data_IF_846373988765
#
_entry.id   IF_846373988765
#
_cell.length_a   1.000
_cell.length_b   1.000
_cell.length_c   1.000
_cell.angle_alpha   90.00
_cell.angle_beta   90.00
_cell.angle_gamma   90.00
#
_symmetry.space_group_name_H-M   'P 1'
#
loop_
_entity.id
_entity.type
_entity.pdbx_description
1 polymer ?
#
# COMPACT_ATOMS: atom_id res chain seq x y z
N UNK A 1 37.77 -12.21 -11.29
CA UNK A 1 38.23 -11.50 -12.43
C UNK A 1 37.48 -10.07 -12.34
N UNK A 2 38.25 -9.44 -13.16
CA UNK A 2 37.94 -7.74 -12.82
C UNK A 2 36.97 -7.59 -12.97
N UNK A 3 35.96 -6.84 -12.34
CA UNK A 3 34.96 -5.74 -12.23
C UNK A 3 34.60 -4.57 -13.31
N UNK A 4 35.79 -4.46 -14.22
CA UNK A 4 35.87 -3.39 -15.14
C UNK A 4 34.91 -3.19 -16.48
N UNK A 5 33.73 -3.80 -16.45
CA UNK A 5 33.29 -3.94 -17.73
C UNK A 5 31.49 -3.27 -18.00
N UNK A 6 31.34 -2.81 -16.42
CA UNK A 6 30.07 -2.25 -16.05
C UNK A 6 29.47 -0.92 -15.61
N UNK A 7 30.27 -0.09 -16.85
CA UNK A 7 30.31 1.35 -16.43
C UNK A 7 29.27 2.26 -17.60
N UNK A 8 28.41 1.71 -18.11
CA UNK A 8 27.21 2.62 -18.76
C UNK A 8 25.84 2.12 -18.24
N UNK A 9 24.85 3.56 -18.03
CA UNK A 9 23.83 3.48 -17.53
C UNK A 9 22.97 3.04 -18.30
N UNK A 10 22.79 3.29 -19.24
CA UNK A 10 22.54 2.51 -20.47
C UNK A 10 22.55 1.16 -20.71
N UNK A 11 23.41 0.21 -20.35
CA UNK A 11 23.44 -1.16 -20.74
C UNK A 11 22.43 -2.08 -19.89
N UNK A 12 21.81 -2.68 -20.53
CA UNK A 12 21.37 -3.66 -20.32
C UNK A 12 22.11 -4.89 -18.93
N UNK A 13 21.33 -5.33 -17.89
CA UNK A 13 22.29 -5.97 -17.05
C UNK A 13 22.25 -7.44 -17.96
N UNK A 14 23.26 -8.23 -17.59
CA UNK A 14 23.63 -9.57 -18.11
C UNK A 14 23.04 -10.98 -17.92
N UNK A 15 22.24 -10.91 -16.83
CA UNK A 15 21.62 -11.50 -16.61
C UNK A 15 20.22 -11.47 -15.74
N UNK A 16 19.63 -10.18 -16.11
CA UNK A 16 18.47 -9.63 -15.73
C UNK A 16 16.59 -10.58 -16.31
N UNK A 17 16.26 -10.62 -15.20
CA UNK A 17 14.79 -11.45 -15.19
C UNK A 17 13.55 -10.43 -15.06
N UNK A 18 12.36 -10.76 -15.77
CA UNK A 18 11.06 -10.23 -15.77
C UNK A 18 10.46 -10.32 -13.98
N UNK A 19 9.79 -9.20 -13.45
CA UNK A 19 9.17 -9.59 -12.65
C UNK A 19 8.02 -10.31 -13.07
N UNK A 20 7.47 -11.20 -12.12
CA UNK A 20 6.22 -11.54 -12.33
C UNK A 20 5.07 -10.66 -12.11
N UNK A 21 3.69 -10.93 -12.72
CA UNK A 21 2.58 -10.60 -12.59
C UNK A 21 2.28 -9.50 -11.03
N UNK A 22 2.32 -10.58 -10.20
CA UNK A 22 2.00 -10.36 -8.98
C UNK A 22 2.97 -10.13 -7.70
N UNK A 23 4.11 -10.37 -8.53
CA UNK A 23 5.59 -10.55 -7.42
C UNK A 23 6.03 -8.82 -6.85
N UNK A 24 6.24 -9.02 -5.47
CA UNK A 24 6.67 -8.00 -4.77
C UNK A 24 8.26 -7.32 -5.58
N UNK A 25 8.24 -6.33 -5.38
CA UNK A 25 9.75 -5.56 -6.28
C UNK A 25 10.90 -6.09 -4.63
N UNK A 26 10.86 -6.57 -3.73
CA UNK A 26 12.16 -6.38 -3.35
C UNK A 26 12.74 -8.60 -3.50
N UNK A 27 11.56 -8.98 -3.66
CA UNK A 27 11.06 -10.16 -4.08
C UNK A 27 11.94 -10.37 -5.37
N UNK A 28 11.59 -9.93 -6.55
CA UNK A 28 12.13 -9.82 -7.28
C UNK A 28 13.46 -9.75 -7.77
N UNK A 29 13.90 -8.25 -6.82
CA UNK A 29 15.32 -7.84 -7.01
C UNK A 29 16.00 -8.67 -6.06
N UNK A 30 15.42 -9.45 -5.28
CA UNK A 30 16.71 -10.77 -4.34
C UNK A 30 16.49 -11.86 -5.61
N UNK A 31 15.81 -11.75 -6.63
CA UNK A 31 15.78 -13.19 -7.79
C UNK A 31 17.06 -12.26 -8.31
N UNK A 32 16.96 -10.88 -9.64
CA UNK A 32 18.11 -10.56 -9.69
C UNK A 32 19.03 -10.68 -9.36
N UNK A 33 19.42 -10.34 -7.79
CA UNK A 33 20.56 -10.22 -7.24
C UNK A 33 21.46 -11.69 -6.91
N UNK A 34 20.46 -12.72 -6.55
CA UNK A 34 20.80 -14.10 -6.95
C UNK A 34 21.65 -14.59 -8.57
N UNK A 35 20.90 -13.95 -9.42
CA UNK A 35 21.64 -14.50 -10.97
C UNK A 35 22.59 -13.63 -10.86
N UNK A 36 23.08 -12.68 -10.58
CA UNK A 36 24.10 -11.71 -11.01
C UNK A 36 25.03 -12.18 -9.35
N UNK A 37 24.96 -13.15 -8.86
CA UNK A 37 25.96 -13.32 -7.56
C UNK A 37 26.39 -12.25 -6.42
N UNK A 38 25.50 -11.70 -6.38
CA UNK A 38 25.40 -10.26 -5.33
C UNK A 38 24.19 -10.53 -4.43
N UNK A 39 24.62 -9.66 -3.29
CA UNK A 39 22.77 -9.50 -2.93
C UNK A 39 22.44 -8.40 -2.81
N UNK A 40 21.11 -8.61 -2.57
CA UNK A 40 20.17 -7.40 -2.95
C UNK A 40 20.72 -5.89 -2.75
N UNK A 41 21.34 -5.92 -1.73
CA UNK A 41 22.00 -4.12 -1.09
C UNK A 41 23.31 -3.88 -2.57
N UNK A 42 23.72 -4.75 -2.59
CA UNK A 42 25.16 -4.43 -3.54
C UNK A 42 24.71 -4.67 -5.17
N UNK A 43 23.90 -5.14 -5.66
CA UNK A 43 22.64 -4.94 -6.69
C UNK A 43 21.95 -3.96 -6.89
N UNK A 44 21.40 -3.33 -5.55
CA UNK A 44 20.61 -1.82 -5.49
C UNK A 44 21.84 -1.03 -5.68
N UNK A 45 22.45 -0.91 -5.07
CA UNK A 45 23.62 0.11 -4.88
C UNK A 45 24.29 -0.12 -6.28
N UNK A 46 24.69 -1.13 -6.88
CA UNK A 46 25.10 -1.04 -8.21
C UNK A 46 24.03 -0.23 -9.37
N UNK A 47 22.83 -0.74 -9.00
CA UNK A 47 21.72 0.05 -10.39
C UNK A 47 21.48 1.44 -9.83
N UNK A 48 21.36 2.00 -8.27
CA UNK A 48 21.53 3.11 -7.78
C UNK A 48 22.86 3.54 -7.32
N UNK A 49 23.59 4.48 -7.40
CA UNK A 49 24.90 4.39 -6.80
C UNK A 49 24.62 5.05 -5.52
N UNK A 50 23.27 6.08 -5.16
CA UNK A 50 22.79 7.00 -4.06
C UNK A 50 21.98 6.20 -2.81
N UNK A 51 22.09 4.59 -3.50
CA UNK A 51 20.74 4.02 -2.63
C UNK A 51 21.41 3.46 -0.70
N UNK A 52 20.77 3.97 0.16
CA UNK A 52 21.65 3.92 1.15
C UNK A 52 20.73 2.76 2.08
N UNK A 53 20.32 1.96 1.24
CA UNK A 53 19.59 0.46 1.89
C UNK A 53 18.01 0.71 2.36
N UNK A 54 17.21 1.21 1.96
CA UNK A 54 16.05 1.45 2.77
C UNK A 54 15.64 0.34 2.67
N UNK A 55 15.13 -0.12 3.92
CA UNK A 55 14.46 -1.35 4.52
C UNK A 55 13.14 -1.98 3.97
N UNK A 56 12.50 -0.49 3.51
CA UNK A 56 11.31 -0.99 2.45
C UNK A 56 10.74 0.01 1.24
N UNK A 57 12.11 -0.50 0.13
CA UNK A 57 11.95 -0.41 -0.99
C UNK A 57 10.41 -0.88 -2.20
N UNK A 58 9.97 -1.75 -1.36
CA UNK A 58 8.76 -1.88 -1.88
C UNK A 58 7.32 -0.83 -1.92
N UNK A 59 7.66 0.05 -0.76
CA UNK A 59 6.68 1.01 -0.92
C UNK A 59 7.32 2.73 -1.02
N UNK A 60 8.94 2.73 -1.17
CA UNK A 60 9.88 3.71 -1.30
C UNK A 60 10.33 4.12 -1.97
N UNK A 61 10.59 3.63 -3.36
CA UNK A 61 11.73 3.51 -4.39
C UNK A 61 10.43 4.70 -5.24
N UNK A 62 11.59 5.52 -5.68
CA UNK A 62 11.47 6.65 -6.34
C UNK A 62 11.08 6.79 -7.65
N UNK A 63 10.39 7.65 -8.40
CA UNK A 63 9.90 7.26 -10.37
C UNK A 63 11.01 7.19 -10.71
N UNK A 64 12.42 8.16 -10.24
CA UNK A 64 13.70 8.18 -11.22
C UNK A 64 14.22 6.53 -11.24
N UNK A 65 14.20 6.00 -9.94
CA UNK A 65 14.70 4.74 -9.66
C UNK A 65 13.72 3.58 -10.23
N UNK A 66 12.78 4.03 -10.46
CA UNK A 66 11.51 2.97 -11.41
C UNK A 66 12.68 2.59 -12.78
N UNK A 67 12.58 4.01 -13.48
CA UNK A 67 12.73 4.63 -14.46
C UNK A 67 14.27 3.92 -15.10
N UNK A 68 15.40 3.77 -14.36
CA UNK A 68 16.71 3.20 -14.17
C UNK A 68 16.19 1.90 -14.53
N UNK A 69 15.52 1.17 -13.02
CA UNK A 69 15.29 -0.33 -13.24
C UNK A 69 14.90 -0.57 -14.59
N UNK A 70 13.62 -0.29 -15.00
CA UNK A 70 13.27 0.02 -16.27
C UNK A 70 14.12 -0.76 -17.44
N UNK A 71 15.02 0.38 -17.62
CA UNK A 71 16.04 0.77 -18.64
C UNK A 71 16.64 -0.21 -19.02
N UNK A 72 17.45 -0.93 -17.62
CA UNK A 72 18.39 -1.86 -16.60
C UNK A 72 18.21 -3.13 -17.22
N UNK A 73 16.60 -3.41 -16.79
CA UNK A 73 16.04 -4.83 -17.25
C UNK A 73 15.24 -4.72 -18.59
N UNK A 74 15.26 -4.18 -19.47
CA UNK A 74 14.55 -4.28 -20.28
C UNK A 74 12.82 -4.34 -20.29
N UNK A 75 12.33 -3.78 -19.04
CA UNK A 75 11.49 -3.78 -18.75
C UNK A 75 10.38 -2.43 -19.04
N UNK A 76 9.23 -2.49 -19.44
CA UNK A 76 8.30 -1.15 -19.80
C UNK A 76 8.38 -0.68 -18.23
N UNK A 77 8.02 0.38 -17.44
CA UNK A 77 7.77 1.26 -16.64
C UNK A 77 6.75 0.81 -15.80
N UNK A 78 5.81 0.39 -16.41
CA UNK A 78 4.66 -0.26 -16.13
C UNK A 78 4.73 -1.45 -14.88
N UNK A 79 5.58 -2.29 -16.23
CA UNK A 79 5.51 -3.60 -15.34
C UNK A 79 6.72 -3.30 -14.38
N UNK A 80 7.55 -2.61 -13.90
CA UNK A 80 8.31 -2.31 -12.87
C UNK A 80 7.72 -1.55 -11.61
N UNK A 81 6.53 -0.79 -11.97
CA UNK A 81 5.39 -0.16 -11.27
C UNK A 81 4.87 -1.15 -10.66
N UNK A 82 4.36 -2.06 -11.36
CA UNK A 82 3.51 -3.29 -11.35
C UNK A 82 3.82 -3.87 -9.82
N UNK A 83 5.25 -4.23 -9.73
CA UNK A 83 5.93 -5.23 -8.88
C UNK A 83 5.97 -4.06 -7.24
N UNK A 84 6.25 -3.02 -7.09
CA UNK A 84 5.72 -1.88 -6.33
C UNK A 84 4.66 -1.66 -5.62
N UNK A 85 4.55 -1.24 -3.87
CA UNK A 85 3.18 -0.77 -3.55
C UNK A 85 2.60 0.46 -4.02
N UNK A 86 3.32 1.08 -4.87
CA UNK A 86 2.54 2.31 -4.98
C UNK A 86 1.25 1.66 -6.64
N UNK A 87 1.42 0.84 -7.06
CA UNK A 87 0.26 0.15 -8.07
C UNK A 87 -0.91 0.41 -7.00
N UNK A 88 -0.81 0.71 -5.74
CA UNK A 88 -2.14 0.55 -5.31
C UNK A 88 -2.45 1.82 -4.40
N UNK A 89 -1.76 2.81 -5.02
CA UNK A 89 -2.50 4.14 -4.59
C UNK A 89 -3.81 4.40 -5.58
N UNK A 90 -4.52 4.94 -4.80
CA UNK A 90 -5.72 5.33 -5.19
C UNK A 90 -6.63 4.50 -5.20
N UNK A 91 -6.60 2.81 -4.74
CA UNK A 91 -7.26 2.11 -4.95
C UNK A 91 -6.97 1.24 -3.22
N UNK A 92 -6.18 1.15 -2.78
CA UNK A 92 -6.07 0.77 -0.99
C UNK A 92 -5.40 1.61 -0.23
N UNK A 93 -4.88 2.80 -0.68
CA UNK A 93 -4.10 3.76 -0.06
C UNK A 93 -4.74 4.72 -0.94
N UNK A 94 -4.82 5.59 0.70
CA UNK A 94 -5.83 7.15 0.56
C UNK A 94 -4.70 8.24 -0.41
N UNK A 95 -3.55 8.55 0.11
CA UNK A 95 -2.32 9.37 0.14
C UNK A 95 -1.93 9.16 -1.16
N UNK A 96 -1.48 10.28 -1.77
CA UNK A 96 -1.19 10.43 -2.74
C UNK A 96 0.57 10.40 -2.91
N UNK A 97 1.24 10.16 -1.51
CA UNK A 97 2.58 9.79 -1.06
C UNK A 97 2.45 9.21 -0.36
N UNK A 98 2.27 7.41 -0.66
CA UNK A 98 2.74 6.21 0.30
C UNK A 98 3.99 6.54 0.80
N UNK A 99 5.09 6.84 0.61
CA UNK A 99 6.02 7.04 1.10
C UNK A 99 6.15 7.36 2.52
N UNK A 100 5.36 8.32 3.19
CA UNK A 100 5.31 9.05 4.20
C UNK A 100 4.44 9.06 5.10
N UNK A 101 3.70 8.29 4.78
CA UNK A 101 1.82 8.44 5.61
C UNK A 101 1.97 6.77 6.43
N UNK A 102 1.28 6.90 7.28
CA UNK A 102 1.01 5.28 7.85
C UNK A 102 -0.79 4.83 6.93
N UNK A 103 0.11 3.89 6.14
CA UNK A 103 -1.12 3.51 5.48
C UNK A 103 -1.37 2.42 6.41
N UNK A 104 -2.49 2.70 6.15
CA UNK A 104 -3.49 1.63 7.36
C UNK A 104 -3.93 0.32 6.79
N UNK A 105 -3.86 0.03 5.70
CA UNK A 105 -4.03 -0.98 5.32
C UNK A 105 -2.86 -1.50 4.69
N UNK A 106 -1.57 -0.90 5.27
CA UNK A 106 0.07 -1.64 4.92
C UNK A 106 0.56 -2.26 6.10
N UNK A 107 0.67 -3.71 6.32
CA UNK A 107 2.20 -4.42 7.31
C UNK A 107 3.17 -3.63 7.44
N UNK A 108 3.83 -3.24 8.15
CA UNK A 108 5.00 -2.40 8.79
C UNK A 108 5.96 -3.80 8.01
N UNK A 109 7.32 -3.23 7.59
CA UNK A 109 8.47 -4.36 7.23
C UNK A 109 8.98 -4.38 8.39
N UNK A 110 9.10 -3.65 9.32
CA UNK A 110 9.86 -3.80 10.71
C UNK A 110 8.77 -3.70 11.88
N UNK A 111 9.41 -4.59 12.91
CA UNK A 111 8.70 -5.10 14.04
C UNK A 111 7.71 -3.90 14.78
N UNK A 112 6.45 -4.04 14.90
CA UNK A 112 5.76 -2.93 15.94
C UNK A 112 6.50 -3.65 17.45
N UNK A 113 7.23 -2.33 18.31
CA UNK A 113 7.65 -2.51 19.35
C UNK A 113 6.91 -3.17 20.11
N UNK A 114 5.83 -3.92 20.11
CA UNK A 114 4.76 -4.51 21.22
C UNK A 114 5.10 -6.41 20.73
N UNK A 115 6.12 -7.01 20.88
CA UNK A 115 6.43 -8.48 20.47
C UNK A 115 5.61 -9.25 19.17
N UNK A 116 5.13 -8.92 18.60
CA UNK A 116 4.74 -9.19 17.33
C UNK A 116 5.51 -8.80 16.36
N UNK A 117 5.51 -9.63 15.58
CA UNK A 117 6.95 -9.52 14.06
C UNK A 117 5.48 -9.94 13.00
N UNK A 118 5.16 -8.80 12.87
CA UNK A 118 4.54 -8.93 11.58
C UNK A 118 5.56 -7.96 10.37
N UNK A 119 6.01 -9.46 9.43
CA UNK A 119 6.83 -9.28 8.72
C UNK A 119 5.98 -9.71 7.54
N UNK A 120 6.67 -9.95 6.05
CA UNK A 120 5.53 -10.51 4.71
C UNK A 120 5.29 -11.39 5.18
N UNK A 121 3.58 -11.27 4.74
CA UNK A 121 2.84 -12.59 4.91
C UNK A 121 2.66 -13.72 3.62
N UNK A 122 2.61 -15.19 3.85
CA UNK A 122 2.88 -15.83 2.64
C UNK A 122 1.93 -17.13 2.64
N UNK A 123 1.67 -17.94 1.73
CA UNK A 123 1.17 -19.13 1.83
C UNK A 123 2.05 -20.14 1.30
N UNK A 124 2.51 -21.15 2.18
CA UNK A 124 3.44 -22.50 2.49
C UNK A 124 3.26 -23.28 0.81
N UNK A 125 2.24 -23.05 0.58
CA UNK A 125 1.38 -23.97 -0.43
C UNK A 125 2.26 -23.31 -1.88
N UNK A 126 1.41 -22.18 -1.99
CA UNK A 126 2.07 -21.25 -3.23
C UNK A 126 3.71 -21.41 -3.06
N UNK A 127 4.20 -21.16 -2.47
CA UNK A 127 5.79 -20.67 -2.59
C UNK A 127 6.51 -22.06 -2.65
N UNK A 128 6.27 -23.50 -2.36
CA UNK A 128 6.85 -24.48 -3.09
C UNK A 128 6.22 -24.83 -4.15
N UNK A 129 5.51 -23.76 -4.93
CA UNK A 129 5.25 -24.51 -6.56
C UNK A 129 5.68 -23.51 -7.28
N UNK A 130 5.60 -22.09 -6.45
CA UNK A 130 5.93 -20.71 -7.37
C UNK A 130 6.75 -19.87 -6.43
N UNK A 131 8.27 -20.56 -5.95
CA UNK A 131 9.03 -19.83 -4.77
C UNK A 131 9.11 -18.04 -5.22
N UNK A 132 8.20 -17.17 -4.98
CA UNK A 132 8.02 -15.80 -5.12
C UNK A 132 7.05 -15.17 -4.39
N UNK A 133 7.29 -14.06 -3.41
CA UNK A 133 6.28 -13.34 -2.80
C UNK A 133 4.84 -12.50 -3.54
N UNK A 134 4.15 -12.30 -3.21
CA UNK A 134 3.31 -11.97 -3.78
C UNK A 134 3.29 -10.44 -2.89
N UNK A 135 2.67 -9.55 -3.84
CA UNK A 135 2.62 -8.09 -3.32
C UNK A 135 1.62 -7.78 -2.14
N UNK A 136 0.16 -8.77 -2.47
CA UNK A 136 -0.97 -8.24 -1.88
C UNK A 136 -0.84 -9.06 -0.34
N UNK A 137 0.35 -9.63 -0.49
CA UNK A 137 0.53 -10.45 0.76
C UNK A 137 1.10 -9.49 1.93
N UNK A 138 1.23 -8.13 1.71
CA UNK A 138 1.94 -7.35 2.87
C UNK A 138 0.87 -6.00 2.75
N UNK A 139 -0.43 -6.41 2.17
CA UNK A 139 -1.86 -5.92 2.61
C UNK A 139 -2.42 -6.63 4.00
N UNK A 140 -2.81 -5.51 5.21
CA UNK A 140 -3.28 -6.25 6.06
C UNK A 140 -4.65 -6.46 6.12
N UNK A 141 -5.33 -6.42 4.49
CA UNK A 141 -6.87 -7.04 4.32
C UNK A 141 -6.12 -8.49 3.86
N UNK A 142 -5.15 -8.63 3.77
CA UNK A 142 -5.24 -10.13 3.03
C UNK A 142 -4.68 -10.76 4.55
N UNK A 143 -5.65 -12.19 4.57
CA UNK A 143 -5.34 -13.24 5.41
C UNK A 143 -5.52 -14.40 5.20
N UNK A 144 -6.47 -14.89 3.64
CA UNK A 144 -6.59 -16.36 3.35
C UNK A 144 -5.57 -16.16 1.99
N UNK A 145 -5.60 -17.54 1.91
CA UNK A 145 -4.93 -17.50 0.17
C UNK A 145 -6.08 -18.20 -0.64
N UNK A 146 -6.46 -17.50 -2.01
CA UNK A 146 -7.54 -17.83 -2.47
C UNK A 146 -7.65 -18.88 -3.25
N UNK A 147 -6.10 -19.39 -3.59
CA UNK A 147 -6.27 -20.51 -4.56
C UNK A 147 -6.00 -22.10 -3.81
N UNK A 148 -5.04 -21.50 -2.22
CA UNK A 148 -5.19 -22.74 -1.31
C UNK A 148 -5.94 -22.91 -0.50
N UNK A 149 -6.36 -21.58 -0.26
CA UNK A 149 -7.47 -21.92 0.66
C UNK A 149 -7.33 -22.24 2.75
N UNK A 150 -5.90 -21.62 2.12
CA UNK A 150 -5.32 -22.17 3.88
C UNK A 150 -5.32 -20.27 4.17
N UNK A 151 -5.12 -20.13 5.40
CA UNK A 151 -4.58 -18.68 5.97
C UNK A 151 -3.31 -18.34 5.61
N UNK A 152 -2.86 -17.14 5.75
CA UNK A 152 -1.45 -17.00 5.30
C UNK A 152 -0.62 -16.64 6.72
N UNK A 153 0.41 -17.67 6.68
CA UNK A 153 1.30 -17.16 7.81
C UNK A 153 2.07 -15.77 7.78
N UNK A 154 2.08 -15.52 8.78
CA UNK A 154 2.75 -14.13 9.45
C UNK A 154 4.58 -14.67 9.66
N UNK A 155 4.77 -15.42 9.90
CA UNK A 155 5.45 -15.44 11.01
C UNK A 155 6.21 -16.79 10.40
N UNK A 156 7.67 -17.52 10.10
CA UNK A 156 8.43 -18.54 9.97
C UNK A 156 7.95 -20.20 11.07
N UNK A 157 7.16 -20.96 10.17
CA UNK A 157 6.40 -22.35 11.49
C UNK A 157 7.49 -22.73 12.11
N UNK A 158 8.79 -22.51 12.23
CA UNK A 158 9.86 -23.30 12.57
C UNK A 158 10.26 -22.24 14.30
N UNK A 159 10.65 -20.85 13.38
CA UNK A 159 11.17 -20.09 14.83
C UNK A 159 10.16 -19.01 15.53
N UNK A 160 8.76 -18.58 14.79
CA UNK A 160 8.06 -17.68 14.98
C UNK A 160 8.67 -16.53 14.81
N UNK A 161 9.61 -15.80 14.25
CA UNK A 161 9.84 -14.79 13.88
C UNK A 161 9.59 -13.88 12.69
N UNK A 162 9.15 -13.17 12.36
CA UNK A 162 8.50 -12.66 10.58
C UNK A 162 9.50 -12.71 9.97
N UNK A 163 9.22 -13.11 8.68
CA UNK A 163 10.01 -12.80 6.87
C UNK A 163 10.49 -11.47 6.93
N UNK A 164 11.81 -11.15 6.68
CA UNK A 164 12.49 -10.46 5.98
C UNK A 164 13.16 -9.99 4.99
N UNK A 165 13.21 -9.91 3.47
CA UNK A 165 13.60 -10.28 2.51
C UNK A 165 14.86 -9.40 2.31
N UNK A 166 14.95 -8.06 3.31
CA UNK A 166 16.20 -7.00 3.12
C UNK A 166 17.51 -7.26 3.49
N UNK A 167 17.49 -8.38 4.50
CA UNK A 167 18.80 -8.68 5.69
C UNK A 167 19.31 -9.58 5.51
N UNK A 168 19.02 -10.33 4.10
CA UNK A 168 20.19 -11.90 3.88
C UNK A 168 21.46 -11.67 4.09
N UNK A 169 21.69 -11.51 5.68
CA UNK A 169 23.27 -11.85 5.71
C UNK A 169 24.13 -12.47 4.85
N UNK A 170 25.31 -12.24 4.43
CA UNK A 170 26.27 -12.57 3.50
C UNK A 170 26.37 -14.23 3.06
N UNK A 171 25.28 -14.18 1.88
CA UNK A 171 25.22 -15.88 1.96
C UNK A 171 26.35 -16.53 1.20
N UNK A 172 26.92 -17.33 1.06
CA UNK A 172 27.47 -17.80 0.28
C UNK A 172 26.94 -18.68 -1.38
N UNK A 173 26.57 -17.64 -2.36
CA UNK A 173 25.61 -17.94 -3.15
C UNK A 173 26.07 -19.43 -3.90
N UNK A 174 27.26 -19.93 -4.25
CA UNK A 174 28.33 -20.36 -4.69
C UNK A 174 27.61 -22.13 -4.15
N UNK A 175 26.87 -22.38 -2.85
CA UNK A 175 26.80 -23.49 -2.58
C UNK A 175 25.24 -23.60 -2.41
N UNK A 176 24.10 -22.50 -2.57
CA UNK A 176 22.42 -22.56 -2.07
C UNK A 176 22.20 -23.05 -3.45
N UNK A 177 20.36 -23.03 -3.87
CA UNK A 177 19.93 -22.87 -5.15
C UNK A 177 19.09 -21.58 -4.86
N UNK A 178 18.71 -20.91 -6.08
CA UNK A 178 17.56 -19.72 -5.58
C UNK A 178 16.52 -19.97 -4.75
N UNK A 179 15.81 -21.40 -4.77
CA UNK A 179 14.95 -21.52 -4.15
C UNK A 179 15.23 -21.95 -2.86
N UNK A 180 16.30 -22.08 -2.11
CA UNK A 180 16.70 -22.42 -0.80
C UNK A 180 17.05 -20.74 -0.30
N UNK A 181 17.93 -20.02 -0.99
CA UNK A 181 17.61 -18.39 -0.79
C UNK A 181 16.71 -17.81 -0.67
N UNK A 182 15.33 -18.18 -1.26
CA UNK A 182 14.33 -17.63 -1.37
C UNK A 182 13.42 -17.80 0.22
N UNK A 183 13.63 -19.56 0.38
CA UNK A 183 12.81 -19.82 1.21
C UNK A 183 13.14 -20.55 2.39
N UNK A 184 14.19 -20.07 2.56
CA UNK A 184 15.30 -20.03 4.36
C UNK A 184 14.78 -19.17 4.95
N UNK A 185 14.19 -19.02 6.50
CA UNK A 185 14.12 -18.36 7.27
C UNK A 185 15.65 -17.87 7.32
N UNK A 186 15.94 -16.41 7.50
CA UNK A 186 17.06 -15.87 7.75
C UNK A 186 17.40 -16.16 9.17
N UNK A 187 16.71 -16.52 10.16
CA UNK A 187 16.56 -16.40 11.35
C UNK A 187 17.25 -17.61 11.88
N UNK A 188 16.60 -18.86 11.22
CA UNK A 188 16.69 -20.55 11.50
C UNK A 188 17.68 -21.06 10.93
N UNK A 189 17.47 -20.81 9.21
CA UNK A 189 18.14 -21.50 8.13
C UNK A 189 16.98 -22.51 7.50
N UNK A 190 16.11 -22.96 7.92
CA UNK A 190 14.66 -23.81 7.99
C UNK A 190 13.95 -23.27 6.61
N UNK A 191 13.95 -24.36 5.56
CA UNK A 191 12.62 -23.53 4.56
C UNK A 191 11.11 -23.69 5.16
N UNK A 192 10.51 -22.20 4.85
CA UNK A 192 9.48 -21.73 5.34
C UNK A 192 8.19 -22.62 4.77
N UNK A 193 8.17 -23.31 3.59
CA UNK A 193 7.69 -24.17 3.52
C UNK A 193 6.91 -25.41 4.08
N UNK A 194 8.46 -25.76 4.22
CA UNK A 194 8.24 -27.10 5.30
C UNK A 194 7.12 -27.18 6.48
N UNK A 195 5.79 -26.87 6.45
CA UNK A 195 4.75 -26.77 7.43
C UNK A 195 3.50 -27.24 6.92
N UNK A 196 2.51 -27.49 7.70
CA UNK A 196 1.12 -27.87 6.98
C UNK A 196 0.48 -26.67 7.44
N UNK A 197 -0.33 -25.96 6.20
CA UNK A 197 -0.94 -24.92 6.61
C UNK A 197 -2.70 -24.71 7.07
N UNK A 198 -2.58 -24.23 8.22
CA UNK A 198 -3.94 -24.12 8.26
C UNK A 198 -4.92 -24.09 7.86
N UNK A 199 -5.97 -24.55 7.53
CA UNK A 199 -7.10 -24.58 6.41
C UNK A 199 -8.00 -23.46 6.89
N UNK A 200 -8.62 -22.09 5.91
CA UNK A 200 -8.99 -21.56 6.61
C UNK A 200 -10.52 -21.69 6.43
N UNK A 201 -11.45 -21.52 6.93
CA UNK A 201 -13.09 -21.43 6.54
C UNK A 201 -13.40 -20.91 5.44
N UNK A 202 -14.32 -21.23 5.03
CA UNK A 202 -14.92 -20.97 3.48
C UNK A 202 -14.92 -19.48 3.03
N UNK A 203 -15.59 -19.86 4.20
CA UNK A 203 -16.61 -17.94 4.50
C UNK A 203 -15.74 -16.53 4.44
N UNK A 204 -14.30 -17.28 4.54
CA UNK A 204 -13.23 -16.45 5.05
C UNK A 204 -12.25 -16.43 3.70
N UNK A 205 -12.14 -17.73 2.68
CA UNK A 205 -11.34 -17.47 1.78
C UNK A 205 -12.48 -16.70 0.94
N UNK A 206 -14.08 -17.22 0.52
CA UNK A 206 -15.03 -16.13 -0.53
C UNK A 206 -14.71 -14.73 -0.20
N UNK A 207 -14.43 -14.35 1.52
CA UNK A 207 -14.42 -13.13 1.50
C UNK A 207 -13.06 -12.16 1.50
N UNK A 208 -11.93 -12.97 1.45
CA UNK A 208 -11.06 -12.84 0.79
C UNK A 208 -10.69 -12.42 -0.87
N UNK A 209 -11.71 -13.37 -1.38
CA UNK A 209 -11.67 -13.18 -3.33
C UNK A 209 -12.25 -12.15 -3.54
N UNK A 210 -13.36 -12.06 -2.55
CA UNK A 210 -14.15 -10.58 -2.93
C UNK A 210 -13.30 -8.87 -2.89
N UNK A 211 -12.48 -9.54 -1.67
CA UNK A 211 -11.85 -8.01 -1.44
C UNK A 211 -10.78 -7.67 -2.49
N UNK A 212 -10.40 -9.28 -3.02
CA UNK A 212 -8.98 -9.01 -4.51
C UNK A 212 -9.96 -8.47 -5.33
N UNK A 213 -11.48 -9.28 -5.84
CA UNK A 213 -11.96 -8.44 -6.69
C UNK A 213 -12.47 -7.36 -6.86
N UNK A 214 -12.69 -6.40 -5.61
CA UNK A 214 -12.61 -4.95 -5.22
C UNK A 214 -11.63 -4.24 -5.39
N UNK A 215 -10.09 -4.84 -5.18
CA UNK A 215 -9.07 -4.62 -5.71
C UNK A 215 -8.64 -4.01 -7.34
N UNK A 216 -9.22 -5.05 -8.06
CA UNK A 216 -8.38 -5.64 -9.22
C UNK A 216 -9.39 -4.75 -10.31
N UNK A 217 -10.90 -5.08 -10.01
CA UNK A 217 -12.25 -4.54 -10.75
C UNK A 217 -12.91 -3.09 -9.94
N UNK A 218 -12.63 -2.73 -8.78
CA UNK A 218 -13.40 -2.11 -8.65
C UNK A 218 -14.92 -2.39 -7.85
N UNK A 219 -15.60 -1.70 -7.40
CA UNK A 219 -16.80 -1.72 -6.89
C UNK A 219 -17.65 -1.57 -8.17
N UNK A 220 -18.36 -2.87 -8.41
CA UNK A 220 -19.83 -2.94 -9.88
C UNK A 220 -20.55 -2.32 -9.10
N UNK A 221 -21.39 -1.50 -9.98
CA UNK A 221 -22.85 -1.07 -9.72
C UNK A 221 -22.86 0.19 -8.80
N UNK A 222 -21.83 0.95 -8.54
CA UNK A 222 -21.57 1.70 -7.61
C UNK A 222 -21.27 2.80 -7.69
N UNK A 223 -21.22 4.07 -7.53
CA UNK A 223 -20.61 5.41 -8.07
C UNK A 223 -19.62 5.92 -6.57
N UNK A 224 -19.12 4.47 -6.08
CA UNK A 224 -18.10 4.24 -5.33
C UNK A 224 -16.77 4.22 -5.43
N UNK A 225 -16.20 5.35 -5.01
CA UNK A 225 -14.01 5.01 -5.61
C UNK A 225 -13.96 3.63 -4.40
N UNK A 226 -12.99 2.91 -5.36
CA UNK A 226 -11.98 2.24 -4.38
C UNK A 226 -11.34 2.59 -3.03
N UNK A 227 -10.86 2.89 -3.19
CA UNK A 227 -10.13 3.68 -1.91
C UNK A 227 -11.08 4.13 -0.74
N UNK A 228 -12.28 4.61 -1.37
CA UNK A 228 -13.63 5.39 -0.32
C UNK A 228 -14.02 4.45 0.39
N UNK A 229 -14.42 2.72 -0.07
CA UNK A 229 -14.78 2.05 0.28
C UNK A 229 -14.00 1.00 1.67
N UNK A 230 -12.26 0.98 0.73
CA UNK A 230 -11.81 0.46 1.38
C UNK A 230 -11.41 1.28 3.28
N UNK A 231 -11.43 2.34 2.49
CA UNK A 231 -11.30 3.69 3.89
C UNK A 231 -12.57 3.55 5.12
N UNK A 232 -13.61 3.36 4.56
CA UNK A 232 -14.65 2.87 5.34
C UNK A 232 -14.51 1.86 6.19
N UNK A 233 -14.31 0.55 4.97
CA UNK A 233 -14.16 -0.77 5.81
C UNK A 233 -13.18 -1.06 6.99
N UNK A 234 -11.87 0.04 7.02
CA UNK A 234 -10.80 0.38 8.12
C UNK A 234 -11.80 1.03 9.02
N UNK A 235 -12.20 2.08 8.69
CA UNK A 235 -13.21 2.81 9.91
C UNK A 235 -14.22 1.97 10.43
N UNK A 236 -14.89 0.68 9.71
CA UNK A 236 -15.87 -0.16 10.50
C UNK A 236 -15.49 -0.82 11.10
N UNK A 237 -13.94 -1.52 10.33
CA UNK A 237 -12.89 -2.69 11.28
C UNK A 237 -12.53 -2.29 12.40
N UNK A 238 -11.82 -0.72 12.43
CA UNK A 238 -11.61 -0.24 13.96
C UNK A 238 -12.60 -0.08 14.84
N UNK A 239 -13.95 0.13 14.20
CA UNK A 239 -14.95 -0.13 15.74
C UNK A 239 -14.99 -1.04 15.85
N UNK A 240 -15.16 -2.17 15.36
CA UNK A 240 -14.96 -3.89 15.77
C UNK A 240 -13.57 -4.12 16.79
N UNK A 241 -12.80 -3.04 17.07
CA UNK A 241 -11.13 -3.91 17.54
C UNK A 241 -11.40 -2.44 18.89
N UNK A 242 -12.40 -1.63 19.38
CA UNK A 242 -11.86 -0.30 20.29
C UNK A 242 -11.49 -1.37 21.42
N UNK A 243 -10.72 -1.02 22.17
CA UNK A 243 -10.38 -1.16 24.03
C UNK A 243 -10.69 -0.06 24.67
N UNK A 244 -11.13 1.18 24.34
CA UNK A 244 -11.55 2.53 24.79
C UNK A 244 -12.38 1.96 26.23
N UNK A 245 -12.01 2.12 27.53
CA UNK A 245 -12.64 2.21 28.38
C UNK A 245 -14.13 3.03 28.47
N UNK A 246 -13.95 4.34 27.93
CA UNK A 246 -15.30 5.32 27.42
C UNK A 246 -15.46 4.57 26.59
N UNK A 247 -15.82 3.85 25.67
CA UNK A 247 -16.48 3.65 24.64
C UNK A 247 -17.45 2.43 24.76
N UNK A 248 -18.06 2.28 25.87
CA UNK A 248 -18.79 1.33 25.83
C UNK A 248 -19.79 0.52 25.33
N UNK A 249 -20.63 1.84 24.26
CA UNK A 249 -21.48 1.68 23.42
C UNK A 249 -20.75 1.03 22.30
N UNK A 250 -19.70 1.09 21.84
CA UNK A 250 -19.19 0.80 20.64
C UNK A 250 -18.86 -0.70 20.94
N UNK A 251 -18.44 -0.92 22.06
CA UNK A 251 -17.99 -2.30 22.45
C UNK A 251 -19.49 -3.21 22.75
N UNK A 252 -20.56 -3.01 22.96
CA UNK A 252 -21.56 -3.39 23.09
C UNK A 252 -22.20 -3.33 21.33
N UNK A 253 -21.89 -2.42 20.83
CA UNK A 253 -22.33 -2.29 18.95
C UNK A 253 -21.37 -3.58 18.30
N UNK A 254 -20.19 -3.58 18.48
CA UNK A 254 -19.15 -4.80 18.20
C UNK A 254 -19.54 -5.93 18.68
N UNK A 255 -20.06 -6.13 20.31
CA UNK A 255 -20.10 -7.89 20.67
C UNK A 255 -21.55 -7.96 19.90
N UNK A 256 -22.22 -7.44 19.66
CA UNK A 256 -23.52 -7.75 18.51
C UNK A 256 -23.18 -8.19 17.26
N UNK A 257 -22.48 -7.29 16.78
CA UNK A 257 -22.10 -7.72 15.50
C UNK A 257 -21.34 -8.74 15.06
N UNK A 258 -20.09 -9.29 16.01
CA UNK A 258 -19.47 -10.65 16.62
C UNK A 258 -20.39 -11.75 16.58
N UNK A 259 -21.74 -11.94 17.26
CA UNK A 259 -22.34 -12.36 17.43
C UNK A 259 -23.34 -13.03 16.39
N UNK A 260 -23.77 -12.28 15.15
CA UNK A 260 -24.42 -12.16 14.38
C UNK A 260 -23.74 -12.57 13.57
N UNK A 261 -22.37 -12.58 13.68
CA UNK A 261 -21.58 -13.32 12.71
C UNK A 261 -21.11 -15.10 13.26
N UNK A 262 -21.45 -15.38 13.87
CA UNK A 262 -20.97 -16.23 14.95
C UNK A 262 -19.14 -16.36 14.82
N UNK A 263 -18.26 -15.04 15.60
CA UNK A 263 -17.60 -14.44 15.73
C UNK A 263 -16.67 -14.92 17.02
N UNK A 264 -15.98 -15.40 17.21
CA UNK A 264 -15.61 -15.44 18.39
C UNK A 264 -15.63 -13.38 19.47
N UNK A 265 -15.93 -13.48 20.38
CA UNK A 265 -15.90 -11.63 21.19
C UNK A 265 -14.33 -12.02 21.58
N UNK A 266 -13.54 -11.14 20.67
CA UNK A 266 -12.26 -10.71 21.22
C UNK A 266 -12.51 -9.70 22.27
N UNK A 267 -11.64 -9.79 23.42
CA UNK A 267 -11.30 -8.18 24.04
C UNK A 267 -10.07 -7.95 24.16
N UNK A 268 -9.78 -7.08 22.94
CA UNK A 268 -8.46 -6.35 23.33
C UNK A 268 -7.94 -5.58 24.21
N UNK A 269 -6.59 -5.56 24.50
CA UNK A 269 -5.92 -4.51 25.29
C UNK A 269 -4.92 -3.53 24.88
N UNK A 270 -4.70 -2.41 25.61
CA UNK A 270 -4.34 -1.39 24.79
C UNK A 270 -5.06 0.03 24.47
N UNK A 271 -4.41 1.16 24.86
CA UNK A 271 -4.94 2.28 23.97
C UNK A 271 -4.95 2.33 22.57
N UNK A 272 -3.96 2.30 21.90
CA UNK A 272 -3.88 2.72 20.25
C UNK A 272 -3.67 1.34 19.46
N UNK A 273 -5.18 0.40 19.27
CA UNK A 273 -4.99 -0.77 18.55
C UNK A 273 -5.24 -0.25 17.07
N UNK A 274 -4.26 -0.67 16.09
CA UNK A 274 -4.11 -0.80 14.80
C UNK A 274 -4.50 -2.43 14.02
N UNK A 275 -5.21 -2.25 13.18
CA UNK A 275 -5.87 -3.19 12.51
C UNK A 275 -4.68 -4.09 11.79
N UNK A 276 -3.85 -4.02 11.00
CA UNK A 276 -2.66 -3.89 10.65
C UNK A 276 -1.56 -4.56 11.92
N UNK A 277 -1.69 -4.42 13.03
CA UNK A 277 -0.83 -4.95 14.14
C UNK A 277 -1.28 -6.10 14.95
N UNK A 278 -2.68 -6.19 14.78
CA UNK A 278 -3.37 -7.22 15.30
C UNK A 278 -2.94 -8.54 14.42
N UNK A 279 -2.81 -9.93 15.07
CA UNK A 279 -2.68 -11.51 14.98
C UNK A 279 -3.73 -11.22 13.57
N UNK A 280 -3.41 -12.10 12.44
CA UNK A 280 -3.73 -12.49 11.44
C UNK A 280 -5.35 -12.89 11.55
N UNK A 281 -5.73 -13.78 12.61
CA UNK A 281 -7.25 -14.29 12.69
C UNK A 281 -8.06 -13.29 13.47
N UNK A 282 -7.55 -12.52 14.45
CA UNK A 282 -8.14 -10.99 14.97
C UNK A 282 -8.79 -10.02 13.66
N UNK A 283 -7.44 -10.15 13.11
CA UNK A 283 -7.77 -8.59 11.82
C UNK A 283 -8.89 -9.31 11.26
N UNK A 284 -8.72 -10.71 10.75
CA UNK A 284 -9.67 -11.41 9.79
C UNK A 284 -10.98 -11.46 10.05
N UNK A 285 -11.27 -11.42 11.37
CA UNK A 285 -12.46 -10.98 11.86
C UNK A 285 -13.28 -9.54 12.27
N UNK A 286 -12.28 -9.43 12.68
CA UNK A 286 -12.74 -7.37 12.53
C UNK A 286 -13.17 -7.20 10.96
N UNK A 287 -12.08 -7.43 9.96
CA UNK A 287 -12.52 -7.04 8.62
C UNK A 287 -13.83 -7.95 8.00
N UNK A 288 -14.09 -8.98 8.23
CA UNK A 288 -15.29 -9.72 8.57
C UNK A 288 -16.78 -8.66 8.77
N UNK A 289 -16.63 -8.77 9.97
CA UNK A 289 -17.41 -8.07 10.80
C UNK A 289 -18.23 -6.55 10.32
N UNK A 290 -16.68 -5.90 10.04
CA UNK A 290 -17.01 -4.86 8.86
C UNK A 290 -17.78 -4.78 7.38
N UNK A 291 -17.00 -6.01 6.85
CA UNK A 291 -17.57 -6.23 5.55
C UNK A 291 -19.15 -6.64 6.13
N UNK A 292 -19.50 -7.53 6.46
CA UNK A 292 -20.92 -7.73 6.88
C UNK A 292 -21.81 -6.49 7.38
N UNK A 293 -21.36 -5.28 7.66
CA UNK A 293 -21.87 -4.56 8.16
C UNK A 293 -22.11 -3.78 6.47
N UNK A 294 -21.37 -3.82 5.63
CA UNK A 294 -21.37 -3.09 4.09
C UNK A 294 -22.33 -3.64 3.00
N UNK A 295 -22.39 -4.95 3.40
CA UNK A 295 -23.56 -5.98 2.51
C UNK A 295 -25.05 -5.66 2.04
N UNK A 296 -25.28 -4.85 3.51
CA UNK A 296 -26.72 -4.24 3.87
C UNK A 296 -26.66 -2.53 4.10
N UNK A 297 -25.46 -2.21 3.45
CA UNK A 297 -25.36 -0.75 3.85
C UNK A 297 -26.76 0.40 3.12
N UNK A 298 -27.02 1.14 3.79
CA UNK A 298 -27.15 1.27 5.18
C UNK A 298 -27.78 0.54 6.32
N UNK A 299 -28.42 0.19 6.07
CA UNK A 299 -29.78 -0.49 7.27
C UNK A 299 -29.72 -1.04 8.04
N UNK A 300 -28.74 -1.84 7.64
CA UNK A 300 -27.97 -2.89 9.27
C UNK A 300 -27.40 -2.23 9.76
N UNK A 301 -26.38 -1.54 9.47
CA UNK A 301 -25.26 -0.42 10.62
C UNK A 301 -26.23 0.10 11.29
N UNK A 302 -27.57 1.16 10.65
CA UNK A 302 -27.90 2.05 11.39
C UNK A 302 -28.91 1.13 12.44
N UNK A 303 -29.32 -0.18 12.15
CA UNK A 303 -30.64 -0.63 13.09
C UNK A 303 -29.38 -1.29 14.23
N UNK A 304 -28.51 -1.84 14.03
CA UNK A 304 -27.54 -2.26 15.01
C UNK A 304 -27.31 -1.29 15.92
N UNK A 305 -26.59 0.08 15.45
CA UNK A 305 -26.30 1.15 15.87
C UNK A 305 -27.21 1.59 16.83
N UNK A 306 -28.58 2.19 16.45
CA UNK A 306 -29.56 2.47 17.60
C UNK A 306 -30.38 1.17 18.64
N UNK A 307 -30.13 0.10 18.41
CA UNK A 307 -30.17 -0.84 19.26
C UNK A 307 -29.15 -0.61 20.35
N UNK A 308 -27.86 -0.06 20.10
CA UNK A 308 -26.97 -0.17 21.08
C UNK A 308 -26.32 1.12 21.74
N UNK A 309 -27.47 2.23 21.13
CA UNK A 309 -27.62 3.45 21.96
C UNK A 309 -26.32 4.56 21.44
N UNK A 310 -25.74 4.41 20.05
CA UNK A 310 -24.57 4.93 18.96
C UNK A 310 -25.32 6.02 18.77
N UNK A 311 -24.39 7.17 19.07
CA UNK A 311 -24.97 8.13 18.30
C UNK A 311 -23.82 8.36 17.10
N UNK A 312 -24.52 9.68 16.95
CA UNK A 312 -23.69 10.06 15.20
C UNK A 312 -21.28 10.08 15.64
N UNK A 313 -21.65 11.19 16.86
CA UNK A 313 -20.38 11.34 17.23
C UNK A 313 -19.55 9.89 17.45
N UNK A 314 -20.15 9.07 17.93
CA UNK A 314 -19.76 7.65 18.32
C UNK A 314 -18.71 6.98 17.27
N UNK A 315 -19.16 7.42 15.75
CA UNK A 315 -19.24 6.84 14.47
C UNK A 315 -17.86 7.72 14.03
N UNK A 316 -18.28 9.22 13.94
CA UNK A 316 -17.56 10.08 13.47
C UNK A 316 -16.10 10.77 13.86
N UNK A 317 -16.34 10.54 15.17
CA UNK A 317 -15.42 11.31 16.17
C UNK A 317 -13.91 10.63 15.68
N UNK A 318 -13.76 9.64 15.47
CA UNK A 318 -12.31 9.02 14.98
C UNK A 318 -12.49 8.81 13.18
N UNK A 319 -12.87 9.72 12.63
CA UNK A 319 -12.95 9.48 10.96
C UNK A 319 -13.93 10.62 10.71
N UNK A 320 -12.77 11.84 10.59
CA UNK A 320 -13.31 12.94 10.18
C UNK A 320 -12.67 12.98 9.08
N UNK A 321 -13.52 13.75 8.08
CA UNK A 321 -13.74 13.22 6.97
C UNK A 321 -14.30 12.46 5.81
N UNK A 322 -15.41 11.90 6.41
CA UNK A 322 -16.13 10.58 5.94
C UNK A 322 -16.14 10.79 4.74
N UNK A 323 -16.13 9.67 3.45
CA UNK A 323 -16.88 9.97 2.48
C UNK A 323 -18.23 10.13 2.20
N UNK A 324 -18.92 10.81 1.40
CA UNK A 324 -20.21 11.24 1.47
C UNK A 324 -21.01 10.09 1.23
N UNK A 325 -21.01 9.32 0.74
CA UNK A 325 -21.92 8.26 0.71
C UNK A 325 -21.76 7.52 1.92
N UNK A 326 -20.52 7.54 2.62
CA UNK A 326 -20.76 6.82 4.26
C UNK A 326 -21.46 7.76 5.05
N UNK A 327 -21.02 8.96 5.10
CA UNK A 327 -21.41 10.31 5.53
C UNK A 327 -23.14 10.31 5.84
N UNK A 328 -23.87 10.24 4.63
CA UNK A 328 -24.98 10.99 4.35
C UNK A 328 -26.43 10.18 5.12
N UNK A 329 -26.05 8.44 4.91
CA UNK A 329 -27.07 7.78 5.32
C UNK A 329 -26.90 7.62 6.89
N UNK A 330 -25.73 7.61 7.21
CA UNK A 330 -25.62 7.99 8.71
C UNK A 330 -25.95 9.38 9.30
N UNK A 331 -25.85 10.41 8.81
CA UNK A 331 -26.27 11.22 9.35
C UNK A 331 -27.75 11.61 9.23
N UNK A 332 -28.75 11.09 8.99
CA UNK A 332 -30.10 11.57 8.47
C UNK A 332 -30.34 10.42 9.46
N UNK A 333 -30.00 8.99 8.93
CA UNK A 333 -30.69 7.56 10.03
C UNK A 333 -30.45 7.67 10.89
N UNK A 334 -29.43 8.49 11.83
CA UNK A 334 -29.48 8.46 13.16
C UNK A 334 -29.37 9.62 13.90
N UNK A 335 -30.40 10.56 13.23
CA UNK A 335 -30.80 11.83 13.38
C UNK A 335 -31.91 12.01 14.36
N UNK A 336 -32.18 12.75 15.95
CA UNK A 336 -33.42 12.71 16.43
C UNK A 336 -34.10 13.38 15.62
N UNK A 337 -35.38 12.05 15.75
CA UNK A 337 -36.57 12.50 14.49
C UNK A 337 -36.73 12.34 13.23
N UNK A 338 -36.87 10.93 13.11
CA UNK A 338 -38.31 11.10 12.44
C UNK A 338 -38.46 9.26 12.93
N UNK A 339 -40.00 9.14 13.55
CA UNK A 339 -40.14 8.02 14.24
C UNK A 339 -40.32 6.80 12.82
N UNK A 340 -39.66 6.32 12.09
CA UNK A 340 -39.41 5.08 11.26
C UNK A 340 -40.53 3.95 11.68
N UNK A 341 -41.94 4.22 11.18
CA UNK A 341 -43.09 3.76 10.89
C UNK A 341 -42.39 2.29 10.04
N UNK A 342 -41.47 1.25 10.33
CA UNK A 342 -41.26 -0.19 9.11
C UNK A 342 -42.45 -0.73 8.43
N UNK A 343 -42.71 0.25 7.75
CA UNK A 343 -44.08 -0.49 6.75
C UNK A 343 -43.80 0.41 5.78
N UNK A 344 -43.23 -0.19 4.58
CA UNK A 344 -42.82 -0.03 3.39
C UNK A 344 -42.39 1.00 2.55
N UNK A 345 -40.93 0.76 2.68
CA UNK A 345 -40.11 1.22 1.79
C UNK A 345 -39.90 -0.11 0.49
N UNK A 346 -41.63 -0.13 0.08
CA UNK A 346 -41.39 -1.02 -1.50
C UNK A 346 -40.33 -0.48 -2.56
N UNK A 347 -39.96 -1.18 -3.58
CA UNK A 347 -38.85 -1.19 -4.36
C UNK A 347 -39.53 -0.11 -5.59
N UNK A 348 -40.59 0.89 -5.38
CA UNK A 348 -40.86 2.02 -6.17
C UNK A 348 -40.54 3.29 -5.81
N UNK A 349 -39.83 3.79 -5.80
CA UNK A 349 -39.33 5.20 -5.62
C UNK A 349 -37.91 6.14 -5.98
N UNK A 350 -37.71 5.19 -6.63
CA UNK A 350 -36.34 5.87 -7.46
C UNK A 350 -36.94 6.68 -8.92
N UNK A 351 -37.23 7.82 -8.60
CA UNK A 351 -37.72 9.08 -9.85
C UNK A 351 -38.00 10.40 -9.30
N UNK A 352 -37.82 11.05 -8.28
CA UNK A 352 -38.55 12.26 -7.82
C UNK A 352 -37.09 13.01 -7.34
N UNK A 353 -35.64 12.51 -7.44
CA UNK A 353 -34.82 14.12 -7.13
C UNK A 353 -33.98 14.26 -8.25
N UNK A 354 -34.18 14.00 -9.59
CA UNK A 354 -33.88 14.61 -11.02
C UNK A 354 -34.87 15.37 -11.70
N UNK A 355 -35.26 16.74 -11.02
CA UNK A 355 -36.11 17.52 -11.78
C UNK A 355 -36.10 18.79 -10.63
N UNK A 356 -34.63 19.70 -10.74
CA UNK A 356 -35.08 21.16 -11.30
C UNK A 356 -33.38 22.02 -11.22
N UNK A 357 -33.05 21.78 -12.63
CA UNK A 357 -32.45 23.07 -12.67
C UNK A 357 -32.59 23.06 -14.48
N UNK A 358 -34.00 23.42 -14.67
CA UNK A 358 -33.62 23.57 -16.29
C UNK A 358 -33.76 25.71 -16.20
N UNK A 359 -31.88 25.73 -15.88
CA UNK A 359 -31.16 26.65 -16.93
C UNK A 359 -31.80 27.39 -18.32
N UNK A 360 -31.96 28.27 -18.38
CA UNK A 360 -32.11 29.02 -19.91
C UNK A 360 -30.80 28.72 -20.84
N UNK A 361 -30.95 28.80 -21.87
CA UNK A 361 -29.73 28.42 -22.49
C UNK A 361 -29.19 30.20 -23.20
N UNK A 362 -27.77 29.44 -22.81
CA UNK A 362 -26.48 30.49 -22.68
C UNK A 362 -26.41 30.70 -24.29
N UNK A 363 -26.71 31.93 -24.86
CA UNK A 363 -26.38 32.30 -26.13
C UNK A 363 -25.07 32.59 -25.89
N UNK A 364 -24.26 31.83 -27.59
CA UNK A 364 -23.03 31.86 -27.38
C UNK A 364 -22.29 33.75 -27.95
N UNK A 365 -21.47 33.66 -26.95
CA UNK A 365 -20.90 35.33 -27.84
C UNK A 365 -19.95 35.34 -28.87
N UNK A 366 -20.44 36.20 -29.52
CA UNK A 366 -20.22 36.54 -31.10
C UNK A 366 -18.58 37.26 -31.18
N UNK A 367 -17.87 36.34 -31.96
CA UNK A 367 -15.94 36.67 -32.27
C UNK A 367 -15.94 36.22 -33.37
N UNK A 368 -16.44 37.17 -34.53
CA UNK A 368 -16.10 36.51 -35.67
C UNK A 368 -14.27 36.91 -35.64
N UNK A 369 -13.24 35.98 -35.74
CA UNK A 369 -11.80 35.72 -35.89
C UNK A 369 -11.73 34.80 -37.05
N UNK A 370 -11.63 35.21 -37.91
CA UNK A 370 -11.30 34.43 -39.90
C UNK A 370 -9.52 33.79 -39.74
N UNK A 371 -9.58 32.24 -39.77
CA UNK A 371 -8.23 31.84 -39.51
C UNK A 371 -8.69 31.19 -41.20
N UNK A 372 -7.83 31.98 -42.07
CA UNK A 372 -7.67 31.58 -42.97
C UNK A 372 -6.76 33.20 -43.81
N UNK A 373 -5.63 33.30 -43.53
CA UNK A 373 -4.29 34.56 -44.18
C UNK A 373 -3.30 34.35 -43.43
N UNK A 374 -2.36 33.86 -43.45
CA UNK A 374 -1.28 33.16 -43.22
C UNK A 374 0.04 32.10 -43.55
N UNK A 375 -0.53 31.08 -44.62
CA UNK A 375 0.34 30.60 -45.48
C UNK A 375 0.97 31.57 -46.63
N UNK A 376 1.79 32.14 -46.24
CA UNK A 376 2.77 32.55 -47.32
C UNK A 376 4.63 33.66 -46.71
N UNK A 377 5.44 32.36 -47.15
CA UNK A 377 6.87 32.98 -47.46
C UNK A 377 7.17 33.68 -46.34
N UNK A 378 8.57 33.18 -45.84
CA UNK A 378 9.79 32.86 -46.84
C UNK A 378 11.33 33.91 -46.77
N UNK A 379 12.52 33.13 -46.43
CA UNK A 379 13.59 33.76 -45.78
C UNK A 379 13.52 34.16 -44.57
N UNK A 380 15.45 33.85 -44.24
CA UNK A 380 16.67 33.78 -44.76
C UNK A 380 17.79 32.96 -43.91
N UNK A 381 18.60 31.95 -44.37
CA UNK A 381 19.63 31.93 -43.62
C UNK A 381 20.63 33.26 -42.93
N UNK A 382 21.43 33.37 -42.08
CA UNK A 382 22.33 33.49 -42.42
C UNK A 382 23.30 33.92 -41.16
N UNK A 383 24.41 32.99 -40.99
CA UNK A 383 25.27 33.04 -40.31
C UNK A 383 26.02 34.59 -40.13
N UNK A 384 26.61 34.72 -38.46
CA UNK A 384 28.04 35.46 -38.52
C UNK A 384 28.29 36.00 -36.59
N UNK A 385 29.27 35.31 -36.17
CA UNK A 385 30.69 35.40 -35.99
C UNK A 385 30.47 36.63 -35.16
N UNK A 386 31.76 36.27 -34.20
CA UNK A 386 32.06 37.98 -33.98
C UNK A 386 31.40 39.04 -32.44
N UNK A 387 32.41 38.87 -31.29
CA UNK A 387 32.57 40.00 -31.02
C UNK A 387 32.66 40.24 -28.80
N UNK A 388 34.06 40.57 -28.82
CA UNK A 388 34.29 40.42 -27.38
C UNK A 388 33.55 41.75 -26.81
N UNK A 389 33.43 41.80 -25.27
CA UNK A 389 32.99 43.46 -24.42
C UNK A 389 33.45 42.61 -22.84
N UNK A 390 34.17 42.76 -22.24
CA UNK A 390 34.20 43.25 -20.51
C UNK A 390 34.07 44.22 -20.73
N UNK A 391 33.77 45.05 -19.49
CA UNK A 391 34.48 45.73 -18.72
C UNK A 391 34.41 45.95 -17.16
N UNK A 392 35.60 45.91 -16.64
CA UNK A 392 35.81 45.62 -14.90
C UNK A 392 35.27 46.71 -13.92
N UNK A 393 35.23 46.48 -12.72
CA UNK A 393 35.36 47.60 -11.74
C UNK A 393 34.10 47.46 -10.39
N UNK A 394 34.10 46.89 -9.69
CA UNK A 394 35.51 48.00 -8.76
C UNK A 394 35.68 46.86 -7.42
N UNK A 395 36.92 47.33 -6.87
CA UNK A 395 37.55 46.59 -6.02
C UNK A 395 37.32 47.09 -4.43
N UNK A 396 37.29 45.90 -3.10
CA UNK A 396 38.67 46.21 -2.10
C UNK A 396 38.62 44.99 -1.43
N UNK A 397 40.06 44.94 -0.89
CA UNK A 397 40.39 44.12 -0.77
C UNK A 397 40.78 43.95 1.18
N UNK A 398 41.22 42.93 2.14
CA UNK A 398 42.00 43.42 3.16
C UNK A 398 41.74 41.69 3.72
N UNK A 399 42.48 40.87 3.34
CA UNK A 399 43.67 40.44 3.90
C UNK A 399 43.56 40.34 5.64
N UNK A 400 44.25 38.94 5.71
CA UNK A 400 44.57 38.30 7.22
C UNK A 400 44.67 36.87 7.44
N UNK A 401 45.61 36.41 7.53
CA UNK A 401 46.24 35.29 8.45
C UNK A 401 45.72 33.66 8.65
N UNK A 402 45.85 33.08 7.89
CA UNK A 402 46.53 31.50 8.60
C UNK A 402 46.87 31.69 10.27
N UNK A 403 46.63 30.17 10.41
CA UNK A 403 47.44 29.67 10.73
C UNK A 403 46.68 28.01 11.33
N UNK A 404 47.64 26.94 11.29
CA UNK A 404 47.24 25.47 11.68
C UNK A 404 46.83 25.62 13.10
N UNK A 405 46.09 24.33 13.41
CA UNK A 405 46.59 23.36 14.15
C UNK A 405 45.88 22.22 14.10
N UNK A 406 46.68 21.04 14.00
CA UNK A 406 46.09 19.39 13.98
C UNK A 406 44.96 19.46 15.79
N UNK A 407 44.73 17.90 15.48
CA UNK A 407 45.35 17.40 16.91
C UNK A 407 45.41 15.81 16.54
N UNK A 408 46.30 15.15 16.84
CA UNK A 408 46.74 13.80 16.82
C UNK A 408 46.09 13.14 18.76
N UNK A 409 45.24 11.49 18.09
CA UNK A 409 44.99 10.34 18.63
C UNK A 409 44.94 10.92 20.60
N UNK A 410 43.75 10.20 21.18
CA UNK A 410 43.87 9.32 22.42
C UNK A 410 42.47 8.19 22.23
N UNK A 411 42.97 7.18 22.31
CA UNK A 411 42.30 5.83 22.97
C UNK A 411 42.77 6.06 24.33
N UNK A 412 41.88 5.42 24.82
CA UNK A 412 41.92 4.21 26.14
C UNK A 412 40.89 3.77 26.62
N UNK A 413 41.38 2.57 27.00
CA UNK A 413 40.47 1.43 27.79
C UNK A 413 39.28 1.08 27.97
#
# INVERSE_FOLDING_TARGET
MSFAVLGNENKLLPAFCKPYADELLSCWLTRMAFNHGLTTKELCQYIWPNYSGNPDIDRTISKAHIGILAARTNCKIAEVESATLSSYQLIVFNSLNIVYGQERWLIPSKKARAGHCSGLMFCPACLKTQPYFRKNWRLAISFACTSCGCYLCESCPHCGQGNSFIDVAECNFAEQTLRAYLLNCHHCGKDVTECTPEIAPPAFVKLQQQLYDVIDHGLHDQMVYTESYFRVLHHLASLMITAKHSALKIRRFADQVYRQNSLPIERFKGERLEIRNLPLKQRTHAIKAAHWLLQEWPHRFIEIALNNHLKRKDVFDEFPNAPFWFWEPLYYGMGASLPVQTERLSFDNFDLCTARLKEEPIQPPDYDFNIDEAFYNDEMYKDNDEGDYIPNGYTEDIEGNEEEEEPAWSFDY
#
